data_IF_740491828620
#
_entry.id   IF_740491828620
#
_cell.length_a   1.000
_cell.length_b   1.000
_cell.length_c   1.000
_cell.angle_alpha   90.00
_cell.angle_beta   90.00
_cell.angle_gamma   90.00
#
_symmetry.space_group_name_H-M   'P 1'
#
loop_
_entity.id
_entity.type
_entity.pdbx_description
1 polymer ?
#
# COMPACT_ATOMS: atom_id res chain seq x y z
N UNK A 1 1.14 3.07 -14.94
CA UNK A 1 0.48 2.25 -13.79
C UNK A 1 1.34 2.29 -12.25
N UNK A 2 2.65 2.82 -12.46
CA UNK A 2 3.17 2.79 -11.00
C UNK A 2 3.09 3.99 -10.37
N UNK A 3 2.56 5.09 -11.12
CA UNK A 3 1.85 6.30 -10.39
C UNK A 3 0.88 6.07 -9.46
N UNK A 4 -0.31 4.98 -9.87
CA UNK A 4 -1.54 4.78 -9.27
C UNK A 4 -1.33 3.98 -7.88
N UNK A 5 -0.09 2.89 -8.25
CA UNK A 5 0.28 1.87 -7.25
C UNK A 5 0.89 2.66 -6.15
N UNK A 6 1.68 3.69 -6.46
CA UNK A 6 2.47 4.58 -5.91
C UNK A 6 1.30 5.56 -4.90
N UNK A 7 0.36 6.10 -5.50
CA UNK A 7 -0.59 7.11 -4.49
C UNK A 7 -1.82 6.08 -3.82
N UNK A 8 -2.34 4.79 -4.05
CA UNK A 8 -2.33 3.71 -3.59
C UNK A 8 -1.84 3.29 -2.17
N UNK A 9 -0.58 2.88 -2.12
CA UNK A 9 0.32 2.35 -0.71
C UNK A 9 0.19 3.92 -0.15
N UNK A 10 0.52 4.95 -0.83
CA UNK A 10 0.56 6.46 0.60
C UNK A 10 -0.74 6.36 1.20
N UNK A 11 -2.06 5.85 0.81
CA UNK A 11 -3.53 5.61 1.55
C UNK A 11 -3.50 4.40 2.55
N UNK A 12 -2.62 3.67 2.40
CA UNK A 12 -2.93 2.45 2.95
C UNK A 12 -1.78 2.44 4.33
N UNK A 13 -2.42 1.65 5.41
CA UNK A 13 -1.62 1.83 6.82
C UNK A 13 -0.28 0.54 6.66
N UNK A 14 -0.68 -0.57 5.64
CA UNK A 14 0.61 -1.01 5.41
C UNK A 14 1.99 -0.54 5.03
N UNK A 15 1.77 0.72 4.55
CA UNK A 15 3.28 1.01 4.06
C UNK A 15 3.28 2.10 4.90
N UNK A 16 2.66 2.55 5.96
CA UNK A 16 3.22 2.93 6.98
C UNK A 16 3.80 2.49 8.14
N UNK A 17 3.24 0.98 8.07
CA UNK A 17 3.69 0.06 9.39
C UNK A 17 4.97 -0.59 8.92
N UNK A 18 5.38 -0.67 7.46
CA UNK A 18 6.53 -0.91 6.97
C UNK A 18 7.55 -0.03 7.26
N UNK A 19 7.30 1.49 7.07
CA UNK A 19 8.08 2.33 7.27
C UNK A 19 8.27 2.42 8.87
N UNK A 20 7.43 2.12 9.67
CA UNK A 20 7.26 2.52 11.12
C UNK A 20 8.33 1.25 11.79
N UNK A 21 8.32 -0.10 11.28
CA UNK A 21 9.02 -0.97 11.78
C UNK A 21 10.84 -1.25 11.28
N UNK A 22 10.61 -0.16 10.15
CA UNK A 22 11.85 -0.89 9.66
C UNK A 22 12.81 0.74 10.05
N UNK A 23 12.00 1.85 10.02
CA UNK A 23 12.76 3.08 10.00
C UNK A 23 12.38 4.09 11.43
N UNK A 24 11.27 3.81 11.71
CA UNK A 24 11.19 4.90 12.79
C UNK A 24 11.71 3.98 14.25
N UNK A 25 10.52 2.59 14.55
CA UNK A 25 11.30 2.02 15.75
C UNK A 25 12.06 1.14 15.38
N UNK A 26 12.41 0.68 14.19
CA UNK A 26 13.23 -0.18 13.83
C UNK A 26 13.96 -1.67 14.32
N UNK A 27 12.51 -1.72 14.81
CA UNK A 27 12.34 -3.36 15.30
C UNK A 27 12.27 -4.47 14.88
N UNK A 28 12.23 -4.29 13.15
CA UNK A 28 12.34 -5.49 12.10
C UNK A 28 11.29 -6.23 12.46
N UNK A 29 9.75 -5.54 13.59
CA UNK A 29 9.27 -6.58 13.34
C UNK A 29 7.33 -6.35 13.16
N UNK A 30 7.41 -5.40 11.14
CA UNK A 30 6.37 -5.02 11.17
C UNK A 30 4.91 -5.88 11.45
N UNK A 31 3.66 -5.39 12.24
CA UNK A 31 2.48 -6.14 12.11
C UNK A 31 1.32 -5.96 10.96
N UNK A 32 1.71 -7.09 9.86
CA UNK A 32 1.01 -6.31 8.81
C UNK A 32 -0.39 -6.83 8.82
N UNK A 33 -1.39 -6.22 8.14
CA UNK A 33 -2.72 -6.81 7.94
C UNK A 33 -3.09 -6.65 6.27
N UNK A 34 -3.33 -7.67 5.72
CA UNK A 34 -3.63 -8.60 6.61
C UNK A 34 -2.07 -9.68 7.06
N UNK A 35 -2.06 -10.68 7.71
CA UNK A 35 -0.79 -11.32 8.70
C UNK A 35 -0.15 -12.22 7.44
N UNK A 36 -0.87 -12.66 6.56
CA UNK A 36 -0.40 -13.75 5.66
C UNK A 36 -0.42 -13.50 4.33
N UNK A 37 0.13 -14.43 3.54
CA UNK A 37 -0.03 -14.14 1.94
C UNK A 37 -1.11 -14.51 1.53
N UNK A 38 -1.74 -15.66 1.67
CA UNK A 38 -2.73 -16.52 1.24
C UNK A 38 -4.31 -15.66 2.22
N UNK A 39 -4.25 -14.80 2.74
CA UNK A 39 -5.01 -14.04 3.65
C UNK A 39 -5.26 -12.84 2.27
N UNK A 40 -4.62 -12.22 1.30
CA UNK A 40 -4.63 -11.79 0.51
C UNK A 40 -5.16 -11.75 -0.43
N UNK A 41 -6.31 -10.86 -0.52
CA UNK A 41 -7.85 -11.47 -1.70
C UNK A 41 -6.99 -10.69 -3.49
N UNK A 42 -8.07 -11.47 -4.29
CA UNK A 42 -7.09 -10.86 -5.54
C UNK A 42 -7.75 -9.25 -5.75
N UNK A 43 -9.12 -9.46 -5.24
CA UNK A 43 -9.72 -7.98 -5.37
C UNK A 43 -8.86 -6.67 -4.68
N UNK A 44 -8.18 -7.31 -3.18
CA UNK A 44 -7.38 -5.92 -2.74
C UNK A 44 -6.00 -5.97 -3.79
N UNK A 45 -5.74 -6.51 -3.94
CA UNK A 45 -4.53 -6.42 -5.42
C UNK A 45 -5.01 -5.84 -6.64
N UNK A 46 -6.00 -5.74 -7.11
CA UNK A 46 -7.00 -5.37 -8.08
C UNK A 46 -7.52 -3.76 -7.72
N UNK A 47 -7.45 -3.29 -6.23
CA UNK A 47 -7.93 -1.99 -5.76
C UNK A 47 -6.68 -0.94 -6.04
N UNK A 48 -5.14 -2.01 -6.02
CA UNK A 48 -4.23 -1.05 -5.90
C UNK A 48 -3.85 -0.21 -7.41
N UNK A 49 -4.54 -1.31 -8.24
CA UNK A 49 -4.67 -0.39 -9.83
C UNK A 49 -5.54 -0.10 -10.65
N UNK A 50 -6.41 0.02 -9.45
CA UNK A 50 -7.78 0.70 -9.84
C UNK A 50 -7.35 2.14 -10.19
N UNK A 51 -8.13 2.73 -11.12
CA UNK A 51 -8.30 4.34 -11.42
C UNK A 51 -7.90 4.85 -10.45
N UNK A 52 -7.50 6.25 -10.11
CA UNK A 52 -7.49 7.12 -9.10
C UNK A 52 -8.70 8.07 -9.69
N UNK A 53 -9.51 8.89 -8.95
CA UNK A 53 -9.97 10.04 -8.98
C UNK A 53 -9.57 10.80 -10.00
N UNK A 54 -10.04 11.45 -11.05
CA UNK A 54 -9.47 12.40 -12.29
C UNK A 54 -9.18 13.56 -11.89
N UNK A 55 -8.76 14.24 -10.62
CA UNK A 55 -8.22 15.02 -10.14
C UNK A 55 -6.80 14.90 -9.68
N UNK A 56 -6.85 13.63 -9.19
CA UNK A 56 -5.50 13.16 -8.39
C UNK A 56 -4.46 12.17 -9.37
N UNK A 57 -4.78 11.87 -10.55
CA UNK A 57 -4.67 10.80 -11.94
C UNK A 57 -3.34 11.91 -12.21
N UNK A 58 -2.12 11.07 -12.67
CA UNK A 58 -1.06 12.05 -13.54
C UNK A 58 -1.48 12.44 -14.27
N UNK A 59 -1.29 13.95 -14.88
CA UNK A 59 -1.25 14.81 -15.83
C UNK A 59 -0.31 14.59 -16.84
N UNK A 60 0.25 14.18 -17.68
CA UNK A 60 1.55 14.65 -18.57
C UNK A 60 1.17 15.57 -19.47
#
# INVERSE_FOLDING_TARGET
MEFRLGSHFCDRLEFYEGVRALLIDKDQKPNWNPKRLEDVSQELVDQHFAPLRPEEELKL
#
